data_IF_544089902456
#
_entry.id   IF_544089902456
#
_cell.length_a   1.000
_cell.length_b   1.000
_cell.length_c   1.000
_cell.angle_alpha   90.00
_cell.angle_beta   90.00
_cell.angle_gamma   90.00
#
_symmetry.space_group_name_H-M   'P 1'
#
loop_
_entity.id
_entity.type
_entity.pdbx_description
1 polymer ?
#
# COMPACT_ATOMS: atom_id res chain seq x y z
N UNK A 1 -93.74 11.70 -36.83
CA UNK A 1 -93.02 10.58 -36.28
C UNK A 1 -92.39 9.90 -37.15
N UNK A 2 -91.83 10.07 -38.35
CA UNK A 2 -91.29 10.03 -39.53
C UNK A 2 -89.93 10.65 -40.33
N UNK A 3 -89.61 12.04 -39.24
CA UNK A 3 -88.61 12.85 -39.71
C UNK A 3 -87.11 12.62 -39.06
N UNK A 4 -87.33 11.68 -37.94
CA UNK A 4 -86.02 11.87 -36.93
C UNK A 4 -84.60 10.15 -37.17
N UNK A 5 -85.96 9.44 -37.83
CA UNK A 5 -84.90 8.32 -38.14
C UNK A 5 -84.31 8.44 -39.22
N UNK A 6 -84.77 8.82 -40.22
CA UNK A 6 -84.25 9.33 -41.31
C UNK A 6 -83.06 10.31 -41.40
N UNK A 7 -82.58 11.03 -40.76
CA UNK A 7 -81.43 12.06 -40.35
C UNK A 7 -80.47 11.22 -39.55
N UNK A 8 -80.58 10.31 -38.88
CA UNK A 8 -79.58 9.46 -38.02
C UNK A 8 -78.97 8.05 -39.03
N UNK A 9 -79.86 7.64 -39.73
CA UNK A 9 -79.86 6.95 -41.21
C UNK A 9 -78.81 7.34 -42.44
N UNK A 10 -79.41 8.73 -42.45
CA UNK A 10 -78.40 9.78 -43.46
C UNK A 10 -77.15 9.82 -42.47
N UNK A 11 -77.01 10.23 -41.28
CA UNK A 11 -75.35 10.58 -41.16
C UNK A 11 -74.73 9.24 -40.62
N UNK A 12 -75.25 7.96 -40.50
CA UNK A 12 -74.73 6.98 -40.99
C UNK A 12 -74.33 6.53 -42.28
N UNK A 13 -75.26 6.51 -43.21
CA UNK A 13 -74.73 6.65 -44.73
C UNK A 13 -73.88 7.61 -45.15
N UNK A 14 -73.67 8.65 -44.59
CA UNK A 14 -72.65 9.86 -44.65
C UNK A 14 -71.58 9.55 -44.35
N UNK A 15 -71.07 8.80 -43.18
CA UNK A 15 -70.43 7.96 -42.72
C UNK A 15 -69.70 7.28 -43.53
N UNK A 16 -70.56 6.14 -43.73
CA UNK A 16 -70.15 5.14 -44.71
C UNK A 16 -69.29 5.24 -46.43
N UNK A 17 -70.04 6.12 -47.07
CA UNK A 17 -69.64 6.66 -47.39
C UNK A 17 -68.47 7.26 -47.89
N UNK A 18 -68.14 8.42 -46.52
CA UNK A 18 -66.76 8.95 -46.50
C UNK A 18 -66.00 8.17 -45.71
N UNK A 19 -66.33 6.88 -45.15
CA UNK A 19 -65.39 5.94 -45.12
C UNK A 19 -64.86 5.17 -46.37
N UNK A 20 -66.24 4.89 -47.18
CA UNK A 20 -65.72 3.83 -48.70
C UNK A 20 -64.77 5.19 -49.05
N UNK A 21 -65.30 5.99 -49.52
CA UNK A 21 -64.34 7.23 -50.43
C UNK A 21 -63.07 7.61 -50.08
N UNK A 22 -62.75 7.51 -48.06
CA UNK A 22 -61.13 7.83 -47.61
C UNK A 22 -60.06 6.36 -48.17
N UNK A 23 -61.28 4.91 -47.85
CA UNK A 23 -60.73 3.97 -48.10
C UNK A 23 -60.12 3.59 -49.20
N UNK A 24 -60.41 3.77 -50.63
CA UNK A 24 -60.37 3.98 -51.64
C UNK A 24 -59.29 4.43 -52.01
N UNK A 25 -58.96 6.17 -51.77
CA UNK A 25 -58.38 7.17 -51.97
C UNK A 25 -56.80 6.42 -51.00
N UNK A 26 -57.01 5.90 -49.46
CA UNK A 26 -55.82 5.31 -49.02
C UNK A 26 -55.64 3.62 -50.23
N UNK A 27 -56.28 3.02 -50.53
CA UNK A 27 -56.05 2.21 -51.21
C UNK A 27 -54.75 2.12 -52.71
N UNK A 28 -54.88 3.18 -52.98
CA UNK A 28 -54.26 3.86 -54.30
C UNK A 28 -52.96 4.71 -53.78
N UNK A 29 -52.68 4.81 -52.35
CA UNK A 29 -51.71 5.50 -51.52
C UNK A 29 -50.80 4.29 -50.68
N UNK A 30 -51.45 3.18 -49.86
CA UNK A 30 -50.56 2.30 -49.28
C UNK A 30 -50.85 1.33 -49.52
N UNK A 31 -49.75 -0.19 -49.12
CA UNK A 31 -50.24 -1.43 -49.35
C UNK A 31 -51.07 -2.04 -48.97
N UNK A 32 -51.66 -2.89 -49.24
CA UNK A 32 -53.24 -3.59 -48.73
C UNK A 32 -52.83 -4.24 -47.19
N UNK A 33 -52.40 -4.24 -46.58
CA UNK A 33 -51.78 -4.70 -45.31
C UNK A 33 -52.24 -3.94 -44.49
N UNK A 34 -51.60 -2.06 -44.89
CA UNK A 34 -51.69 -1.46 -43.57
C UNK A 34 -53.39 -0.58 -43.84
N UNK A 35 -54.19 -0.73 -44.47
CA UNK A 35 -55.50 -0.89 -44.93
C UNK A 35 -56.24 -1.61 -43.70
N UNK A 36 -55.69 -3.03 -43.74
CA UNK A 36 -56.18 -3.93 -42.60
C UNK A 36 -56.37 -3.51 -41.32
N UNK A 37 -55.56 -2.87 -40.95
CA UNK A 37 -55.12 -1.95 -39.60
C UNK A 37 -55.90 -0.93 -39.32
N UNK A 38 -56.09 0.30 -40.59
CA UNK A 38 -57.04 1.48 -40.08
C UNK A 38 -58.13 0.78 -39.95
N UNK A 39 -59.36 -0.20 -40.36
CA UNK A 39 -60.43 -0.42 -40.48
C UNK A 39 -60.88 -1.60 -39.21
N UNK A 40 -60.13 -2.20 -38.73
CA UNK A 40 -59.92 -3.18 -37.16
C UNK A 40 -59.81 -2.84 -36.29
N UNK A 41 -60.94 -3.19 -35.31
CA UNK A 41 -60.72 -2.51 -33.90
C UNK A 41 -59.73 -3.43 -33.17
N UNK A 42 -58.27 -3.00 -32.66
CA UNK A 42 -57.50 -3.88 -31.95
C UNK A 42 -57.53 -3.14 -29.95
N UNK A 43 -58.45 -4.25 -29.32
CA UNK A 43 -59.03 -3.94 -27.96
C UNK A 43 -57.00 -3.63 -27.08
N UNK A 44 -56.75 -2.95 -26.90
CA UNK A 44 -55.40 -2.92 -26.55
C UNK A 44 -55.11 -3.94 -25.00
N UNK A 45 -56.25 -4.11 -24.27
CA UNK A 45 -56.08 -4.77 -23.15
C UNK A 45 -55.32 -5.85 -23.42
N UNK A 46 -55.61 -6.55 -24.28
CA UNK A 46 -55.31 -8.13 -24.93
C UNK A 46 -53.25 -7.87 -25.59
N UNK A 47 -53.19 -6.25 -25.67
CA UNK A 47 -51.79 -6.08 -26.58
C UNK A 47 -51.21 -6.09 -25.05
N UNK A 48 -51.40 -5.57 -24.31
CA UNK A 48 -50.97 -5.15 -22.43
C UNK A 48 -50.38 -6.55 -21.88
N UNK A 49 -51.17 -7.75 -22.32
CA UNK A 49 -50.81 -9.11 -21.64
C UNK A 49 -49.87 -9.76 -22.46
N UNK A 50 -48.97 -8.80 -23.75
CA UNK A 50 -48.13 -9.72 -23.83
C UNK A 50 -46.80 -9.03 -23.96
N UNK A 51 -46.67 -7.78 -23.04
CA UNK A 51 -45.86 -7.12 -22.97
C UNK A 51 -44.93 -7.39 -21.46
N UNK A 52 -43.40 -7.92 -21.86
CA UNK A 52 -43.01 -8.07 -20.39
C UNK A 52 -42.61 -7.48 -19.05
N UNK A 53 -42.49 -7.31 -18.02
CA UNK A 53 -42.80 -6.68 -16.95
C UNK A 53 -41.71 -5.67 -16.84
N UNK A 54 -40.42 -6.40 -17.50
CA UNK A 54 -38.93 -4.98 -17.72
C UNK A 54 -39.28 -4.15 -18.73
N UNK A 55 -40.07 -4.34 -19.81
CA UNK A 55 -40.32 -3.47 -20.72
C UNK A 55 -40.41 -1.78 -20.31
N UNK A 56 -39.72 -1.15 -20.98
CA UNK A 56 -39.68 0.34 -20.95
C UNK A 56 -40.76 1.09 -21.97
N UNK A 57 -41.67 1.52 -21.80
CA UNK A 57 -42.46 1.94 -22.80
C UNK A 57 -42.86 3.30 -23.29
N UNK A 58 -42.06 3.66 -24.48
CA UNK A 58 -41.72 5.06 -24.72
C UNK A 58 -43.18 5.37 -25.56
N UNK A 59 -43.84 6.61 -25.45
CA UNK A 59 -44.99 7.12 -25.81
C UNK A 59 -44.73 8.02 -27.05
N UNK A 60 -44.82 7.87 -28.20
CA UNK A 60 -44.87 8.98 -29.21
C UNK A 60 -46.31 9.62 -29.68
N UNK A 61 -46.83 10.15 -28.95
CA UNK A 61 -48.21 10.92 -29.27
C UNK A 61 -48.38 12.19 -28.77
N UNK A 62 -49.35 13.27 -29.33
CA UNK A 62 -49.09 14.23 -28.87
C UNK A 62 -50.40 14.62 -27.45
N UNK A 63 -51.29 13.60 -26.62
CA UNK A 63 -51.72 13.01 -25.93
C UNK A 63 -51.64 12.04 -25.13
N UNK A 64 -52.03 12.48 -23.74
CA UNK A 64 -51.39 11.48 -23.10
C UNK A 64 -52.50 10.52 -22.13
N UNK A 65 -53.78 10.87 -22.97
CA UNK A 65 -54.86 9.45 -22.74
C UNK A 65 -54.28 8.32 -22.39
N UNK A 66 -53.27 7.61 -22.78
CA UNK A 66 -52.69 6.20 -22.55
C UNK A 66 -52.05 6.23 -21.70
N UNK A 67 -51.71 7.21 -20.89
CA UNK A 67 -50.64 7.11 -19.73
C UNK A 67 -51.37 6.04 -18.36
N UNK A 68 -52.40 7.34 -18.40
CA UNK A 68 -53.15 6.37 -17.01
C UNK A 68 -53.76 4.91 -17.42
N UNK A 69 -53.80 4.77 -18.84
CA UNK A 69 -54.30 3.42 -18.72
C UNK A 69 -53.04 2.44 -18.62
N UNK A 70 -51.76 2.47 -18.88
CA UNK A 70 -50.81 1.87 -19.20
C UNK A 70 -50.07 1.43 -17.75
N UNK A 71 -50.37 2.61 -17.10
CA UNK A 71 -49.80 2.77 -15.68
C UNK A 71 -50.83 1.89 -14.31
N UNK A 72 -52.19 2.21 -14.52
CA UNK A 72 -53.20 0.94 -14.10
C UNK A 72 -53.05 0.02 -14.47
N UNK A 73 -52.35 -0.87 -15.26
CA UNK A 73 -52.14 -1.87 -15.53
C UNK A 73 -51.13 -3.01 -15.78
N UNK A 74 -49.74 -1.96 -15.81
CA UNK A 74 -48.69 -2.35 -15.66
C UNK A 74 -47.92 -1.43 -14.50
N UNK A 75 -47.11 -2.44 -14.23
CA UNK A 75 -46.07 -1.80 -13.06
C UNK A 75 -44.51 -1.29 -14.41
N UNK A 76 -44.62 -1.72 -15.42
CA UNK A 76 -43.28 -0.78 -16.24
C UNK A 76 -43.41 0.18 -16.11
N UNK A 77 -42.00 1.30 -16.69
CA UNK A 77 -41.67 2.32 -16.63
C UNK A 77 -42.19 3.13 -17.92
N UNK A 78 -42.89 4.17 -18.23
CA UNK A 78 -43.26 4.78 -18.97
C UNK A 78 -42.84 5.93 -19.49
N UNK A 79 -42.01 6.42 -20.27
CA UNK A 79 -41.75 7.50 -20.95
C UNK A 79 -42.43 8.35 -22.13
N UNK A 80 -42.78 8.95 -21.51
CA UNK A 80 -43.99 10.39 -22.57
C UNK A 80 -42.60 11.34 -23.15
N UNK A 81 -42.46 11.33 -24.44
CA UNK A 81 -41.83 12.08 -25.45
C UNK A 81 -42.53 13.67 -26.08
N UNK A 82 -44.09 13.68 -25.34
CA UNK A 82 -45.13 15.05 -25.66
C UNK A 82 -46.11 14.72 -24.59
N UNK A 83 -46.17 16.17 -23.87
CA UNK A 83 -47.22 16.75 -23.05
C UNK A 83 -47.70 17.63 -23.51
N UNK A 84 -49.02 18.00 -22.88
CA UNK A 84 -50.21 18.71 -23.83
C UNK A 84 -50.23 20.62 -23.57
N UNK A 85 -48.65 21.04 -23.00
CA UNK A 85 -48.46 22.04 -22.87
C UNK A 85 -47.45 22.89 -23.50
N UNK A 86 -48.17 23.94 -24.74
CA UNK A 86 -47.80 24.41 -25.83
C UNK A 86 -46.57 25.14 -25.90
N UNK A 87 -45.80 25.77 -24.51
CA UNK A 87 -45.02 27.01 -24.45
C UNK A 87 -43.94 25.91 -24.60
N UNK A 88 -43.45 24.67 -24.77
CA UNK A 88 -41.97 24.16 -24.79
C UNK A 88 -42.11 22.71 -25.00
N UNK A 89 -42.56 22.51 -26.41
CA UNK A 89 -42.34 21.07 -27.13
C UNK A 89 -41.31 20.64 -27.46
N UNK A 90 -40.20 21.19 -27.63
CA UNK A 90 -39.06 21.16 -27.82
C UNK A 90 -37.72 20.46 -26.57
N UNK A 91 -38.26 21.40 -25.49
CA UNK A 91 -37.76 20.95 -24.24
C UNK A 91 -38.36 19.94 -23.52
N UNK A 92 -39.78 19.09 -23.93
CA UNK A 92 -40.30 17.99 -23.32
C UNK A 92 -40.29 16.96 -23.72
N UNK A 93 -39.52 16.97 -25.40
CA UNK A 93 -38.76 16.21 -25.96
C UNK A 93 -37.58 15.65 -25.51
N UNK A 94 -37.21 16.33 -25.43
CA UNK A 94 -35.77 16.46 -25.25
C UNK A 94 -35.68 15.92 -23.63
N UNK A 95 -36.34 16.48 -22.56
CA UNK A 95 -36.76 15.81 -21.50
C UNK A 95 -36.87 14.40 -21.46
N UNK A 96 -37.58 13.80 -21.94
CA UNK A 96 -38.27 12.42 -22.24
C UNK A 96 -36.77 11.81 -22.76
N UNK A 97 -36.22 12.60 -24.18
CA UNK A 97 -34.98 11.44 -23.76
C UNK A 97 -33.86 11.41 -22.69
N UNK A 98 -34.05 12.74 -22.34
CA UNK A 98 -33.01 12.35 -20.92
C UNK A 98 -33.59 11.31 -19.78
N UNK A 99 -34.25 11.41 -19.87
CA UNK A 99 -35.56 10.20 -19.42
C UNK A 99 -34.98 8.46 -19.78
N UNK A 100 -35.29 8.74 -20.99
CA UNK A 100 -34.05 7.47 -22.09
C UNK A 100 -32.89 7.20 -21.37
N UNK A 101 -32.09 8.20 -21.14
CA UNK A 101 -30.98 8.21 -20.98
C UNK A 101 -30.62 7.31 -19.39
N UNK A 102 -31.17 8.33 -18.42
CA UNK A 102 -31.59 8.15 -17.02
C UNK A 102 -31.37 6.26 -16.40
N UNK A 103 -32.13 6.25 -17.48
CA UNK A 103 -32.91 4.35 -16.89
C UNK A 103 -31.54 3.83 -17.90
N UNK A 104 -31.21 4.10 -18.55
CA UNK A 104 -29.59 3.36 -19.44
C UNK A 104 -30.04 2.89 -21.00
N UNK A 105 -30.88 3.46 -21.53
CA UNK A 105 -30.10 3.74 -23.01
C UNK A 105 -29.51 4.69 -23.53
N UNK A 106 -29.27 4.85 -24.81
CA UNK A 106 -27.93 5.34 -25.35
C UNK A 106 -28.10 5.93 -26.35
N UNK A 107 -29.58 6.91 -26.51
CA UNK A 107 -30.12 7.60 -27.38
C UNK A 107 -28.56 8.44 -28.23
N UNK A 108 -28.42 8.68 -29.73
CA UNK A 108 -27.86 8.88 -30.59
C UNK A 108 -28.51 10.51 -30.58
N UNK A 109 -27.77 11.59 -29.72
CA UNK A 109 -28.72 13.05 -29.45
C UNK A 109 -27.78 13.45 -30.67
N UNK A 110 -26.71 13.56 -31.55
CA UNK A 110 -25.74 13.54 -32.04
C UNK A 110 -26.98 13.87 -33.38
N UNK A 111 -27.45 13.19 -34.02
CA UNK A 111 -28.21 13.14 -35.06
C UNK A 111 -29.51 13.86 -35.17
N UNK A 112 -29.66 14.82 -33.51
CA UNK A 112 -30.92 16.03 -33.73
C UNK A 112 -30.22 16.95 -34.53
N UNK A 113 -28.71 17.67 -34.69
CA UNK A 113 -28.03 18.91 -34.88
C UNK A 113 -27.49 18.45 -36.36
N UNK A 114 -26.87 19.27 -36.89
CA UNK A 114 -25.71 19.21 -37.89
C UNK A 114 -24.76 18.97 -37.43
N UNK A 115 -24.22 18.35 -38.49
CA UNK A 115 -22.40 17.23 -38.16
C UNK A 115 -21.50 18.28 -37.63
N UNK A 116 -20.94 18.05 -36.57
CA UNK A 116 -19.84 18.97 -35.79
C UNK A 116 -18.64 19.01 -36.63
N UNK A 117 -18.16 20.27 -36.91
CA UNK A 117 -16.59 19.85 -37.77
C UNK A 117 -15.50 19.77 -37.04
N UNK A 118 -14.65 18.74 -37.07
CA UNK A 118 -13.31 18.97 -36.42
C UNK A 118 -12.13 18.89 -36.81
N UNK A 119 -11.05 19.69 -36.11
CA UNK A 119 -11.17 19.44 -34.36
C UNK A 119 -11.26 21.03 -34.32
N UNK A 120 -11.88 20.90 -32.96
CA UNK A 120 -12.98 21.92 -31.77
C UNK A 120 -11.88 22.65 -31.96
N UNK A 121 -12.41 24.67 -31.54
CA UNK A 121 -12.27 25.53 -31.34
C UNK A 121 -11.07 25.66 -30.48
N UNK A 122 -10.13 26.69 -30.35
CA UNK A 122 -9.49 26.52 -28.99
C UNK A 122 -10.04 27.55 -27.98
N UNK A 123 -9.94 26.83 -27.00
CA UNK A 123 -10.75 27.79 -26.00
C UNK A 123 -11.62 26.89 -25.39
N UNK A 124 -12.08 25.82 -26.47
CA UNK A 124 -13.09 24.67 -25.60
C UNK A 124 -12.70 23.97 -24.32
N UNK A 125 -13.79 23.92 -23.28
CA UNK A 125 -13.40 23.53 -21.77
C UNK A 125 -13.10 21.81 -21.88
N UNK A 126 -12.04 21.77 -21.05
CA UNK A 126 -11.39 19.99 -21.06
C UNK A 126 -12.63 19.37 -20.40
N UNK A 127 -12.74 18.46 -21.18
CA UNK A 127 -14.15 16.95 -20.16
C UNK A 127 -13.21 16.67 -19.20
N UNK A 128 -12.07 16.49 -18.87
CA UNK A 128 -11.06 15.50 -18.07
C UNK A 128 -11.26 16.48 -16.42
N UNK A 129 -11.88 17.00 -16.38
CA UNK A 129 -11.95 18.06 -14.68
C UNK A 129 -13.87 17.46 -14.85
N UNK A 130 -14.66 16.85 -15.34
CA UNK A 130 -15.97 16.68 -15.13
C UNK A 130 -16.00 15.43 -14.99
N UNK A 131 -15.36 14.80 -15.27
CA UNK A 131 -15.38 12.87 -14.64
C UNK A 131 -14.69 12.84 -13.62
N UNK A 132 -16.02 12.31 -12.56
CA UNK A 132 -15.13 11.95 -11.45
C UNK A 132 -15.07 10.78 -11.11
N UNK A 133 -14.27 9.73 -10.83
CA UNK A 133 -14.48 8.71 -9.86
C UNK A 133 -14.67 8.40 -8.58
N UNK A 134 -15.58 7.44 -8.45
CA UNK A 134 -15.92 6.80 -6.63
C UNK A 134 -14.35 6.58 -6.22
N UNK A 135 -13.38 7.22 -5.24
CA UNK A 135 -12.56 7.06 -4.94
C UNK A 135 -12.67 6.52 -3.68
N UNK A 136 -13.90 6.71 -2.59
CA UNK A 136 -13.97 6.04 -1.50
C UNK A 136 -13.32 4.72 -0.89
N UNK A 137 -12.82 3.68 -1.82
CA UNK A 137 -11.80 3.13 -1.34
C UNK A 137 -10.22 3.46 -1.70
N UNK A 138 -9.49 3.11 -0.78
CA UNK A 138 -8.02 3.47 -0.54
C UNK A 138 -7.20 2.35 -1.54
N UNK A 139 -6.32 2.34 -2.25
CA UNK A 139 -5.49 1.31 -3.00
C UNK A 139 -4.09 1.59 -1.34
N UNK A 140 -3.08 0.34 -1.75
CA UNK A 140 -1.87 0.39 -1.27
C UNK A 140 -1.35 1.38 -2.26
N UNK A 141 -0.32 2.62 -1.84
CA UNK A 141 0.44 3.01 -2.71
C UNK A 141 1.70 3.52 -1.73
N UNK A 142 2.77 2.66 -3.05
CA UNK A 142 4.08 2.52 -2.02
C UNK A 142 4.41 4.50 -1.75
N UNK A 143 4.59 4.31 -0.43
CA UNK A 143 4.96 6.23 -0.49
C UNK A 143 6.71 5.53 -0.16
N UNK A 144 7.06 6.17 -1.43
CA UNK A 144 8.91 6.50 -1.23
C UNK A 144 8.88 7.48 -0.18
N UNK A 145 9.64 6.94 0.59
CA UNK A 145 9.67 8.20 1.95
C UNK A 145 11.30 8.16 1.79
N UNK A 146 11.44 9.10 1.09
CA UNK A 146 13.19 9.39 1.42
C UNK A 146 13.44 9.46 2.81
N UNK A 147 15.03 9.08 2.62
CA UNK A 147 15.55 8.68 4.12
C UNK A 147 15.09 8.94 5.81
N UNK A 148 13.99 8.18 5.82
CA UNK A 148 13.63 8.49 7.60
C UNK A 148 14.83 9.27 8.22
N UNK A 149 14.78 9.93 8.84
CA UNK A 149 15.23 11.05 9.60
C UNK A 149 14.08 10.11 10.82
N UNK A 150 14.80 8.89 11.16
CA UNK A 150 14.16 8.36 12.78
C UNK A 150 13.62 9.01 13.40
N UNK A 151 12.33 9.92 13.77
CA UNK A 151 12.24 10.89 14.55
C UNK A 151 11.47 9.99 16.16
N UNK A 152 11.15 8.81 15.63
CA UNK A 152 10.99 7.97 16.74
C UNK A 152 11.57 7.04 17.04
N UNK A 153 11.61 6.56 18.28
CA UNK A 153 12.28 5.39 19.05
C UNK A 153 11.93 4.50 19.68
N UNK A 154 10.55 4.39 19.05
CA UNK A 154 9.96 2.98 19.11
C UNK A 154 8.78 3.29 17.93
N UNK A 155 8.11 2.01 17.43
CA UNK A 155 7.49 1.25 16.90
C UNK A 155 5.88 0.68 17.47
N UNK A 156 4.91 1.55 18.19
CA UNK A 156 3.92 0.22 19.25
C UNK A 156 3.07 -0.07 18.01
N UNK A 157 3.03 -1.66 17.93
CA UNK A 157 2.40 -2.48 16.46
C UNK A 157 1.11 -2.85 17.69
N UNK A 158 0.03 -2.56 17.73
CA UNK A 158 -1.22 -3.19 18.28
C UNK A 158 -1.77 -4.84 17.58
N UNK A 159 -1.01 -5.37 18.26
CA UNK A 159 -1.83 -6.91 17.82
C UNK A 159 -2.97 -7.73 18.33
N UNK A 160 -3.94 -7.67 17.63
CA UNK A 160 -5.35 -7.98 17.91
C UNK A 160 -5.28 -9.29 16.73
N UNK A 161 -6.78 -9.97 17.12
CA UNK A 161 -6.93 -11.51 16.55
C UNK A 161 -8.22 -10.83 15.54
N UNK A 162 -8.80 -9.66 15.81
CA UNK A 162 -9.63 -8.98 15.07
C UNK A 162 -9.03 -8.31 13.74
N UNK A 163 -7.57 -8.19 13.78
CA UNK A 163 -6.82 -8.22 12.25
C UNK A 163 -6.94 -9.48 11.55
N UNK A 164 -7.29 -9.58 10.18
CA UNK A 164 -7.21 -10.50 9.73
C UNK A 164 -4.96 -10.41 9.25
N UNK A 165 -4.13 -9.98 9.60
CA UNK A 165 -2.86 -10.03 9.65
C UNK A 165 -2.03 -10.92 10.78
N UNK A 166 -3.26 -11.04 11.96
CA UNK A 166 -2.95 -11.32 13.40
C UNK A 166 -3.77 -12.79 13.59
N UNK A 167 -5.03 -12.76 12.97
CA UNK A 167 -6.12 -13.61 13.23
C UNK A 167 -5.02 -15.36 13.44
N UNK A 168 -3.82 -15.88 12.81
CA UNK A 168 -3.36 -17.27 13.45
C UNK A 168 -2.86 -17.17 14.54
N UNK A 169 -2.55 -15.81 15.37
CA UNK A 169 -2.08 -15.83 16.33
C UNK A 169 -3.44 -16.63 17.42
N UNK A 170 -4.79 -16.75 17.69
CA UNK A 170 -5.91 -17.49 17.84
C UNK A 170 -5.35 -18.94 18.39
N UNK A 171 -4.31 -19.22 17.37
CA UNK A 171 -3.93 -20.93 17.30
C UNK A 171 -2.66 -21.27 18.15
N UNK A 172 -2.12 -20.10 18.82
CA UNK A 172 -1.30 -20.33 19.72
C UNK A 172 -1.75 -21.08 21.51
N UNK A 173 -2.34 -21.75 21.73
CA UNK A 173 -2.93 -21.42 23.10
C UNK A 173 -2.20 -22.56 23.59
N UNK A 174 -1.53 -21.84 24.47
CA UNK A 174 -0.96 -23.17 25.79
C UNK A 174 -1.79 -22.51 26.97
N UNK A 175 -1.71 -23.98 27.78
CA UNK A 175 -2.99 -23.51 29.22
C UNK A 175 -4.67 -23.03 29.22
N UNK A 176 -4.92 -22.83 27.85
CA UNK A 176 -6.37 -22.19 27.45
C UNK A 176 -5.95 -20.98 27.63
N UNK A 177 -5.04 -20.16 27.10
CA UNK A 177 -4.60 -19.04 27.19
C UNK A 177 -3.99 -18.91 25.98
N UNK A 178 -4.47 -17.73 24.97
CA UNK A 178 -3.91 -17.37 23.63
C UNK A 178 -2.03 -16.69 23.92
N UNK A 179 -1.45 -17.53 23.74
CA UNK A 179 -0.09 -16.53 24.33
C UNK A 179 0.47 -15.98 22.82
N UNK A 180 1.00 -15.76 22.59
CA UNK A 180 2.18 -15.09 21.98
C UNK A 180 3.24 -16.08 21.30
N UNK A 181 3.79 -16.62 20.48
CA UNK A 181 4.76 -17.34 20.12
C UNK A 181 6.21 -17.47 20.60
N UNK A 182 6.99 -17.64 21.03
CA UNK A 182 8.16 -16.94 21.54
C UNK A 182 8.94 -16.58 20.13
N UNK A 183 8.48 -16.48 18.97
CA UNK A 183 9.03 -15.97 18.10
C UNK A 183 8.66 -14.85 18.01
N UNK A 184 7.94 -13.66 19.00
CA UNK A 184 7.71 -12.59 18.92
C UNK A 184 8.82 -12.07 20.28
N UNK A 185 9.80 -12.35 20.35
CA UNK A 185 10.53 -11.91 21.54
C UNK A 185 11.52 -11.34 21.63
N UNK A 186 12.06 -10.06 20.82
CA UNK A 186 12.81 -9.86 20.15
C UNK A 186 13.97 -10.35 20.02
N UNK A 187 13.75 -11.73 19.40
CA UNK A 187 14.90 -12.40 19.17
C UNK A 187 15.51 -11.91 17.50
N UNK A 188 16.45 -11.91 16.78
CA UNK A 188 16.83 -11.45 15.97
C UNK A 188 17.40 -13.02 14.55
N UNK A 189 17.08 -12.90 13.88
CA UNK A 189 18.02 -13.86 12.82
C UNK A 189 18.47 -13.31 11.85
N UNK A 190 19.85 -13.73 10.99
CA UNK A 190 20.74 -12.98 9.83
C UNK A 190 20.23 -14.54 9.12
N UNK A 191 20.14 -14.41 7.70
CA UNK A 191 19.93 -15.57 7.18
C UNK A 191 20.59 -15.32 5.52
N UNK A 192 21.18 -16.36 5.72
CA UNK A 192 21.80 -15.78 3.75
C UNK A 192 21.37 -17.56 3.44
N UNK A 193 21.08 -17.46 2.18
CA UNK A 193 20.86 -18.58 1.08
C UNK A 193 20.22 -19.50 1.78
N UNK A 194 19.05 -19.56 2.40
CA UNK A 194 17.74 -20.15 3.58
C UNK A 194 18.46 -20.85 4.63
N UNK A 195 19.58 -20.26 4.92
CA UNK A 195 20.34 -20.93 5.95
C UNK A 195 20.71 -19.78 7.17
N UNK A 196 20.18 -20.04 8.63
CA UNK A 196 20.14 -19.20 9.75
C UNK A 196 21.76 -18.92 9.97
N UNK A 197 22.35 -17.79 9.91
CA UNK A 197 23.65 -17.74 9.95
C UNK A 197 23.96 -17.33 11.47
N UNK A 198 23.49 -16.20 11.72
CA UNK A 198 23.30 -15.83 12.85
C UNK A 198 21.84 -15.87 13.70
N UNK A 199 21.85 -16.13 15.28
CA UNK A 199 20.76 -15.45 15.86
C UNK A 199 21.13 -14.41 17.35
N UNK A 200 20.14 -14.62 17.69
CA UNK A 200 20.54 -13.48 18.95
C UNK A 200 19.22 -13.29 19.39
N UNK A 201 19.33 -11.84 21.03
CA UNK A 201 18.12 -10.93 21.56
C UNK A 201 18.99 -9.88 21.05
N UNK A 202 17.62 -9.21 21.09
CA UNK A 202 18.16 -7.22 21.10
C UNK A 202 17.10 -6.84 21.57
N UNK A 203 17.60 -5.76 22.86
CA UNK A 203 16.88 -4.91 23.47
C UNK A 203 17.32 -3.89 24.38
N UNK A 204 16.09 -2.69 24.16
CA UNK A 204 16.66 -1.46 24.80
C UNK A 204 16.10 -1.85 26.41
N UNK A 205 17.33 -2.22 27.29
CA UNK A 205 17.47 -1.75 28.91
C UNK A 205 16.16 -0.66 29.40
N UNK A 206 15.82 -0.69 30.61
CA UNK A 206 14.92 0.20 31.17
C UNK A 206 16.10 1.48 31.90
N UNK A 207 17.55 0.88 32.28
CA UNK A 207 17.94 1.28 32.66
C UNK A 207 19.75 0.45 32.47
N UNK A 208 20.58 1.65 31.80
CA UNK A 208 21.43 0.82 31.55
C UNK A 208 22.47 0.37 32.66
N UNK A 209 22.48 1.32 33.58
CA UNK A 209 23.83 1.34 34.63
C UNK A 209 24.12 -0.20 35.04
N UNK A 210 22.66 -0.80 35.37
CA UNK A 210 21.94 -2.41 35.79
C UNK A 210 22.89 -3.29 35.01
N UNK A 211 22.80 -3.04 33.50
CA UNK A 211 23.16 -3.64 32.58
C UNK A 211 24.70 -3.56 32.56
N UNK A 212 25.48 -2.44 32.60
CA UNK A 212 27.23 -2.42 32.59
C UNK A 212 28.07 -2.71 33.70
N UNK A 213 28.90 -3.22 33.24
CA UNK A 213 29.90 -4.04 34.06
C UNK A 213 30.17 -2.58 35.03
N UNK A 214 29.84 -3.57 36.59
CA UNK A 214 30.07 -2.15 37.67
C UNK A 214 31.99 -1.73 37.58
N UNK A 215 31.77 -0.12 37.75
CA UNK A 215 33.09 0.15 37.12
C UNK A 215 34.00 0.24 38.38
N UNK A 216 34.08 -0.80 39.87
CA UNK A 216 34.70 -1.00 40.75
C UNK A 216 35.89 -2.28 40.33
N UNK A 217 35.04 -2.61 39.23
CA UNK A 217 35.88 -4.53 38.65
C UNK A 217 37.06 -3.72 37.06
N UNK A 218 36.45 -2.60 37.07
CA UNK A 218 37.26 -1.59 35.58
C UNK A 218 38.66 -1.33 35.94
N UNK A 219 38.86 -1.94 37.17
CA UNK A 219 40.23 -1.55 38.01
C UNK A 219 41.67 -0.62 36.83
N UNK A 220 42.26 0.37 36.76
CA UNK A 220 43.64 0.10 35.82
C UNK A 220 44.59 -0.94 36.38
N UNK A 221 44.84 -2.04 36.33
CA UNK A 221 45.99 -2.84 36.22
C UNK A 221 47.33 -1.90 36.04
N UNK A 222 47.74 -1.27 36.96
CA UNK A 222 48.78 -0.01 35.55
C UNK A 222 49.84 -0.78 35.51
N UNK A 223 50.26 -1.50 34.33
CA UNK A 223 51.48 -1.82 34.21
C UNK A 223 52.02 -2.10 32.72
N UNK A 224 50.81 -2.02 31.68
CA UNK A 224 50.94 -2.27 30.17
C UNK A 224 51.40 -1.11 29.63
N UNK A 225 51.93 -0.73 29.16
CA UNK A 225 52.73 0.05 28.62
C UNK A 225 52.11 -0.05 26.51
N UNK A 226 51.81 0.83 26.04
CA UNK A 226 51.05 0.86 25.03
C UNK A 226 52.71 1.16 24.02
N UNK A 227 53.16 0.08 23.76
CA UNK A 227 54.27 -0.03 23.02
C UNK A 227 54.45 0.15 21.63
N UNK A 228 53.27 -0.55 20.74
CA UNK A 228 53.00 -0.75 19.28
C UNK A 228 52.06 0.03 19.05
N UNK A 229 52.73 0.57 17.97
CA UNK A 229 52.37 1.34 16.78
C UNK A 229 51.07 0.95 15.88
N UNK A 230 50.52 1.49 14.93
CA UNK A 230 49.38 1.33 13.77
C UNK A 230 50.28 0.24 13.21
N UNK A 231 51.41 0.48 12.27
CA UNK A 231 52.35 -0.57 11.88
C UNK A 231 52.29 -1.68 12.41
N UNK A 232 53.05 -1.20 13.61
CA UNK A 232 53.39 -3.01 14.48
C UNK A 232 51.72 -3.71 14.75
N UNK A 233 50.88 -3.39 14.89
CA UNK A 233 49.75 -4.10 15.31
C UNK A 233 49.25 -4.91 13.89
N UNK A 234 49.52 -4.09 13.11
CA UNK A 234 48.49 -4.43 11.48
C UNK A 234 49.28 -5.41 11.14
N UNK A 235 50.92 -5.03 10.81
CA UNK A 235 52.14 -6.68 10.93
C UNK A 235 51.77 -7.74 11.64
N UNK A 236 51.52 -7.55 13.10
CA UNK A 236 51.29 -9.00 13.87
C UNK A 236 49.77 -9.50 13.27
N UNK A 237 49.08 -8.67 13.00
CA UNK A 237 47.81 -9.14 12.92
C UNK A 237 48.11 -10.11 11.06
N UNK A 238 48.39 -9.20 10.40
CA UNK A 238 48.67 -10.11 8.96
C UNK A 238 49.78 -11.26 9.08
N UNK A 239 50.55 -11.05 9.78
CA UNK A 239 51.27 -12.64 10.50
C UNK A 239 50.55 -13.75 10.68
N UNK A 240 49.93 -13.35 11.55
CA UNK A 240 48.30 -14.13 12.26
C UNK A 240 47.40 -14.75 10.55
N UNK A 241 47.61 -13.95 9.70
CA UNK A 241 46.47 -14.61 8.83
C UNK A 241 45.24 -13.15 8.42
N UNK A 242 45.20 -12.21 9.34
CA UNK A 242 44.29 -11.20 9.25
C UNK A 242 44.59 -9.88 8.04
N UNK A 243 44.14 -9.92 7.13
CA UNK A 243 44.17 -9.09 5.75
C UNK A 243 43.54 -7.44 6.09
N UNK A 244 43.63 -6.96 6.75
CA UNK A 244 42.78 -5.87 7.15
C UNK A 244 43.24 -4.66 6.44
N UNK A 245 42.28 -3.62 6.16
CA UNK A 245 42.39 -2.77 5.26
C UNK A 245 41.67 -1.50 5.46
N UNK A 246 41.61 -0.23 4.83
CA UNK A 246 40.67 0.70 5.24
C UNK A 246 40.39 1.39 6.84
N UNK A 247 38.98 1.45 6.97
CA UNK A 247 38.32 1.50 8.06
C UNK A 247 38.35 0.47 9.01
N UNK A 248 38.86 -0.93 8.59
CA UNK A 248 39.46 -1.66 9.64
C UNK A 248 40.98 -1.82 10.52
N UNK A 249 41.46 -0.86 10.03
CA UNK A 249 42.73 -0.90 10.61
C UNK A 249 42.73 0.91 11.54
N UNK A 250 41.94 1.08 12.43
CA UNK A 250 41.94 2.04 13.36
C UNK A 250 42.32 2.39 14.48
N UNK A 251 43.09 1.31 14.76
CA UNK A 251 44.26 0.67 15.83
C UNK A 251 45.34 1.77 16.17
N UNK A 252 45.50 2.71 16.83
CA UNK A 252 46.53 3.78 17.01
C UNK A 252 47.86 3.38 17.99
N UNK A 253 47.64 2.76 18.79
CA UNK A 253 48.32 2.18 19.85
C UNK A 253 47.62 0.83 20.51
N UNK A 254 49.03 0.27 21.16
CA UNK A 254 48.04 -1.35 21.96
C UNK A 254 49.71 -1.67 22.80
N UNK A 255 49.11 -2.18 23.90
CA UNK A 255 50.17 -3.02 24.54
C UNK A 255 50.51 -4.11 23.68
N UNK A 256 51.75 -4.79 23.99
CA UNK A 256 51.89 -6.29 23.59
C UNK A 256 51.62 -7.43 23.75
N UNK A 257 50.63 -6.97 25.56
CA UNK A 257 49.47 -8.35 26.06
C UNK A 257 48.70 -7.55 25.12
N UNK A 258 47.85 -6.98 24.45
CA UNK A 258 46.95 -6.68 23.61
C UNK A 258 45.58 -5.86 24.72
N UNK A 259 46.19 -5.76 26.00
CA UNK A 259 45.01 -5.14 26.59
C UNK A 259 44.41 -3.81 26.91
N UNK A 260 45.64 -3.09 26.66
CA UNK A 260 45.44 -1.55 26.90
C UNK A 260 45.64 -1.20 25.05
N UNK A 261 45.09 -0.30 24.56
CA UNK A 261 45.23 0.40 23.53
C UNK A 261 44.72 1.89 22.96
N UNK A 262 44.53 2.35 22.09
CA UNK A 262 43.36 4.00 21.72
C UNK A 262 42.75 3.11 20.51
N UNK A 263 41.69 3.46 19.89
CA UNK A 263 41.03 3.38 18.67
C UNK A 263 40.68 4.40 18.52
N UNK A 264 40.96 5.29 17.39
CA UNK A 264 40.38 6.19 16.16
C UNK A 264 38.83 5.53 16.14
N UNK A 265 38.01 6.60 16.23
CA UNK A 265 36.30 6.88 15.94
C UNK A 265 36.51 7.32 14.62
N UNK A 266 35.68 6.47 13.54
CA UNK A 266 35.39 6.63 12.68
C UNK A 266 34.33 7.42 12.22
N UNK A 267 33.56 7.36 12.93
CA UNK A 267 31.97 7.75 12.90
C UNK A 267 31.34 6.50 12.05
N UNK A 268 31.58 5.67 12.40
CA UNK A 268 31.39 4.04 11.94
C UNK A 268 31.21 2.95 12.96
N UNK A 269 29.89 2.40 13.50
CA UNK A 269 30.09 2.03 14.53
C UNK A 269 30.63 -0.08 14.44
N UNK A 270 30.36 -0.10 13.20
CA UNK A 270 30.81 -1.42 12.73
C UNK A 270 32.07 -1.47 12.81
N UNK A 271 32.80 -0.71 12.06
CA UNK A 271 34.14 -0.99 11.92
C UNK A 271 35.10 -0.30 13.33
N UNK A 272 34.58 0.43 14.20
CA UNK A 272 34.87 0.90 15.72
C UNK A 272 34.63 -0.33 16.57
N UNK A 273 33.82 -1.44 16.56
CA UNK A 273 33.67 -2.50 17.43
C UNK A 273 34.32 -3.55 16.31
N UNK A 274 34.52 -4.06 15.46
CA UNK A 274 35.34 -4.79 14.58
C UNK A 274 36.87 -4.15 15.16
N UNK A 275 37.06 -2.87 15.70
CA UNK A 275 38.63 -3.14 16.00
C UNK A 275 38.88 -3.09 17.45
N UNK A 276 37.25 -3.36 17.89
CA UNK A 276 37.66 -3.87 19.38
C UNK A 276 37.78 -5.43 19.49
N UNK A 277 36.89 -5.90 18.50
CA UNK A 277 37.43 -7.42 18.76
C UNK A 277 38.67 -7.47 18.12
N UNK A 278 39.19 -7.25 17.10
CA UNK A 278 40.80 -7.10 16.73
C UNK A 278 41.60 -7.37 18.24
N UNK A 279 41.47 -6.39 19.03
CA UNK A 279 42.20 -6.20 20.36
C UNK A 279 42.25 -7.29 20.95
N UNK A 280 40.72 -8.10 21.06
CA UNK A 280 40.60 -8.92 21.92
C UNK A 280 41.55 -10.53 21.43
N UNK A 281 41.56 -10.83 19.93
CA UNK A 281 42.38 -11.04 18.95
C UNK A 281 44.16 -11.22 19.24
N UNK A 282 44.39 -9.98 19.29
CA UNK A 282 45.97 -9.37 20.00
C UNK A 282 46.08 -9.88 21.36
N UNK A 283 45.17 -9.95 22.16
CA UNK A 283 45.43 -10.45 23.53
C UNK A 283 45.29 -11.36 23.57
N UNK A 284 45.06 -12.69 22.69
CA UNK A 284 45.04 -13.88 22.50
C UNK A 284 46.34 -14.60 21.85
N UNK A 285 46.93 -15.45 22.42
CA UNK A 285 47.98 -16.33 21.53
C UNK A 285 47.60 -17.47 20.78
N UNK A 286 46.69 -17.65 20.22
CA UNK A 286 46.64 -19.06 18.73
C UNK A 286 47.14 -18.11 17.67
N UNK A 287 48.41 -19.12 17.30
CA UNK A 287 49.42 -18.26 15.87
C UNK A 287 48.39 -18.89 14.81
N UNK A 288 46.84 -19.37 14.80
CA UNK A 288 45.85 -19.50 13.79
C UNK A 288 45.59 -18.74 14.17
N UNK A 289 44.83 -18.65 12.51
CA UNK A 289 44.00 -17.79 12.43
C UNK A 289 42.55 -18.24 13.10
N UNK A 290 41.45 -16.73 13.78
CA UNK A 290 40.25 -17.34 14.48
C UNK A 290 39.49 -16.19 13.81
N UNK A 291 37.75 -16.76 14.34
CA UNK A 291 36.97 -15.87 13.71
C UNK A 291 35.93 -15.50 15.01
N UNK A 292 35.44 -14.79 15.50
CA UNK A 292 34.34 -14.57 16.28
C UNK A 292 33.35 -15.27 15.90
N UNK A 293 32.53 -15.86 16.82
CA UNK A 293 31.40 -17.11 16.73
C UNK A 293 30.33 -16.81 17.53
N UNK A 294 30.87 -16.49 18.97
CA UNK A 294 29.49 -16.09 19.90
C UNK A 294 29.81 -14.77 20.53
N UNK A 295 29.07 -14.63 20.47
CA UNK A 295 29.34 -12.62 21.72
C UNK A 295 28.21 -12.83 22.67
N UNK A 296 28.11 -13.16 23.85
CA UNK A 296 27.22 -13.45 24.96
C UNK A 296 26.76 -12.39 25.23
N UNK A 297 27.22 -11.09 25.55
CA UNK A 297 26.30 -10.08 25.39
C UNK A 297 27.05 -8.81 25.07
N UNK A 298 26.76 -7.84 24.25
CA UNK A 298 27.08 -6.66 23.40
C UNK A 298 26.17 -5.33 24.18
N UNK A 299 26.24 -4.15 24.93
CA UNK A 299 26.28 -3.26 25.26
C UNK A 299 26.30 -2.07 24.42
N UNK A 300 25.60 -1.14 23.86
CA UNK A 300 25.99 -0.27 23.26
C UNK A 300 25.05 0.98 23.90
N UNK A 301 25.89 2.19 24.69
CA UNK A 301 25.47 3.21 24.92
C UNK A 301 25.96 4.70 24.15
N UNK A 302 25.18 4.77 23.19
CA UNK A 302 25.80 6.10 22.57
C UNK A 302 25.38 7.60 23.44
N UNK A 303 24.69 7.51 24.02
CA UNK A 303 25.26 9.07 24.57
C UNK A 303 26.03 9.29 25.86
N UNK A 304 26.33 7.93 26.21
CA UNK A 304 28.09 7.99 26.91
C UNK A 304 29.19 7.99 26.00
N UNK A 305 29.06 6.96 24.81
CA UNK A 305 30.13 7.38 23.68
C UNK A 305 30.29 8.43 23.39
N UNK A 306 29.06 9.15 22.92
CA UNK A 306 29.13 10.94 22.57
C UNK A 306 29.88 11.44 23.58
N UNK A 307 29.34 11.76 24.68
CA UNK A 307 30.04 12.54 26.07
C UNK A 307 31.43 12.38 25.92
N UNK A 308 31.92 11.12 26.27
CA UNK A 308 33.94 10.54 26.48
C UNK A 308 34.01 11.32 24.57
N UNK A 309 33.45 11.55 23.44
CA UNK A 309 33.91 11.92 22.12
C UNK A 309 34.25 13.69 22.48
N UNK A 310 33.22 14.43 22.94
CA UNK A 310 33.73 15.91 23.28
C UNK A 310 34.44 15.67 24.24
N UNK A 311 34.95 15.36 25.36
CA UNK A 311 36.06 15.23 26.50
C UNK A 311 37.01 15.17 25.91
N UNK A 312 37.44 14.36 25.04
CA UNK A 312 38.53 15.09 23.93
C UNK A 312 38.92 15.45 22.82
N UNK A 313 39.82 16.19 23.01
CA UNK A 313 40.51 16.97 22.28
C UNK A 313 39.77 16.90 20.30
N UNK A 314 39.57 17.91 19.74
CA UNK A 314 38.93 17.45 18.33
C UNK A 314 40.12 17.47 17.35
N UNK A 315 41.68 17.67 17.50
CA UNK A 315 42.58 17.17 16.93
C UNK A 315 42.77 15.18 16.58
N UNK A 316 42.70 14.45 17.82
CA UNK A 316 42.92 12.76 17.74
C UNK A 316 41.31 12.33 18.63
N UNK A 317 40.20 12.00 17.58
CA UNK A 317 38.93 11.45 18.38
C UNK A 317 39.18 9.78 18.40
N UNK A 318 40.89 9.70 19.47
CA UNK A 318 41.02 8.30 19.91
C UNK A 318 40.76 7.58 21.12
N UNK A 319 39.67 7.03 21.35
CA UNK A 319 39.25 6.06 22.49
C UNK A 319 39.94 5.68 23.13
N UNK A 320 40.11 5.14 24.21
CA UNK A 320 40.74 3.87 25.09
C UNK A 320 40.21 2.51 25.42
N UNK A 321 40.92 1.86 24.78
CA UNK A 321 40.14 0.18 24.48
C UNK A 321 40.79 -0.15 25.67
N UNK A 322 40.17 -1.18 26.84
CA UNK A 322 40.52 -1.99 27.46
C UNK A 322 39.97 -3.44 27.19
N UNK A 323 40.72 -4.58 27.11
CA UNK A 323 40.74 -6.22 27.50
C UNK A 323 40.74 -6.55 28.64
N UNK A 324 39.56 -6.64 29.48
CA UNK A 324 39.40 -7.37 30.92
C UNK A 324 39.30 -8.96 30.79
N UNK A 325 40.62 -9.39 30.85
CA UNK A 325 40.22 -11.12 30.84
C UNK A 325 39.70 -12.04 31.86
N UNK A 326 39.83 -11.46 33.45
CA UNK A 326 38.67 -11.85 34.23
C UNK A 326 37.47 -11.86 34.23
N UNK A 327 37.01 -10.67 33.46
CA UNK A 327 35.32 -10.44 33.26
C UNK A 327 35.02 -11.02 31.43
N UNK A 328 35.79 -11.55 30.93
CA UNK A 328 36.11 -11.99 29.43
C UNK A 328 35.45 -10.29 29.07
N UNK A 329 36.08 -9.65 28.96
CA UNK A 329 34.92 -8.19 28.50
C UNK A 329 36.20 -7.45 27.41
N UNK A 330 35.26 -6.47 26.89
CA UNK A 330 36.30 -5.59 25.81
C UNK A 330 35.50 -4.47 26.50
N UNK A 331 36.58 -3.35 26.51
CA UNK A 331 35.48 -1.58 26.78
C UNK A 331 36.16 -0.64 26.07
N UNK A 332 35.20 -0.12 25.39
CA UNK A 332 35.91 1.19 24.83
C UNK A 332 34.63 2.22 24.89
N UNK A 333 34.98 3.71 24.92
CA UNK A 333 33.62 4.62 25.02
C UNK A 333 32.36 4.32 26.02
N UNK A 334 31.07 4.03 25.13
CA UNK A 334 30.14 3.22 25.60
C UNK A 334 29.80 2.15 25.12
N UNK A 335 30.74 1.56 24.85
CA UNK A 335 30.40 0.27 24.07
C UNK A 335 31.31 -1.03 25.36
N UNK A 336 30.54 -1.96 25.18
CA UNK A 336 31.33 -3.14 26.61
C UNK A 336 30.77 -4.32 25.56
N UNK A 337 31.35 -5.33 25.21
CA UNK A 337 31.66 -6.39 24.25
C UNK A 337 31.63 -7.46 25.39
N UNK A 338 31.03 -8.76 25.77
CA UNK A 338 31.34 -9.56 26.61
C UNK A 338 31.55 -11.01 26.59
N UNK A 339 32.57 -11.90 26.44
CA UNK A 339 31.75 -13.54 26.65
C UNK A 339 31.94 -13.60 24.98
N UNK A 340 33.14 -13.16 24.73
CA UNK A 340 33.70 -13.14 23.23
C UNK A 340 34.71 -14.31 22.85
N UNK A 341 33.94 -15.52 22.12
CA UNK A 341 34.53 -17.09 21.64
C UNK A 341 34.66 -16.70 20.71
N UNK A 342 36.15 -16.75 20.05
CA UNK A 342 36.74 -17.43 18.52
C UNK A 342 36.89 -19.00 18.14
N UNK A 343 36.46 -19.27 16.91
CA UNK A 343 36.84 -20.27 16.51
C UNK A 343 37.88 -19.92 15.83
N UNK A 344 39.23 -21.57 16.18
CA UNK A 344 40.34 -21.19 14.75
C UNK A 344 39.81 -22.00 12.97
N UNK A 345 40.15 -21.00 12.14
CA UNK A 345 39.29 -21.52 10.97
C UNK A 345 40.48 -22.12 10.03
N UNK A 346 40.77 -23.34 8.90
CA UNK A 346 41.37 -23.25 8.49
C UNK A 346 42.32 -22.34 7.30
N UNK A 347 43.56 -22.01 7.39
CA UNK A 347 43.61 -20.95 6.48
C UNK A 347 43.46 -21.69 4.80
N UNK A 348 43.33 -20.22 4.36
CA UNK A 348 42.72 -21.18 2.79
C UNK A 348 44.15 -21.04 2.21
N UNK A 349 44.93 -21.58 1.60
CA UNK A 349 46.04 -21.70 0.92
C UNK A 349 45.65 -21.18 -0.74
N UNK A 350 45.92 -19.61 -0.49
CA UNK A 350 45.78 -18.72 -1.88
C UNK A 350 46.82 -19.17 -2.77
N UNK A 351 46.42 -20.21 -3.81
CA UNK A 351 47.36 -20.99 -5.01
C UNK A 351 47.62 -19.54 -5.65
#
# INVERSE_FOLDING_TARGET
MSTIDDNNANHSKSLEIIKSKFLELLSQMLPSQSLKVAVQYVPFRKIITLIPEDAILVHIAIQNDFQTIIAKSLESTVISLCKRDQKHTIQMFLEGIGDLYNIGFQPQIANLYPPVQFPVSRGTPMISLLVRLDHTDDYHVYQYRGQHIISSRERPVSITTADEEFEYFSGHVIDGKNLLPATGTNNFEIIEDDNVIVSGFARVPNDIAYEKLPVQFLSNSGEDNECMNTADIYKELRLRGYQYTGLFRLLKSASITGKVGHIRWPMNWTAFMDNMLQMKILSFDPRSICVPTEIRKLIIDPEYHMKQLHDISVKKKNLPVRVYDCLDAIVSGGIEICGVKATVISRRLTR
#
